data_IF_997988358742
#
_entry.id   IF_997988358742
#
_cell.length_a   1.000
_cell.length_b   1.000
_cell.length_c   1.000
_cell.angle_alpha   90.00
_cell.angle_beta   90.00
_cell.angle_gamma   90.00
#
_symmetry.space_group_name_H-M   'P 1'
#
loop_
_entity.id
_entity.type
_entity.pdbx_description
1 polymer ?
#
# COMPACT_ATOMS: atom_id res chain seq x y z
N UNK A 1 -16.54 13.19 -5.22
CA UNK A 1 -15.52 13.86 -4.44
C UNK A 1 -13.82 13.47 -5.22
N UNK A 2 -13.23 13.90 -5.16
CA UNK A 2 -11.85 13.75 -6.08
C UNK A 2 -11.27 12.98 -6.53
N UNK A 3 -12.74 12.98 -7.84
CA UNK A 3 -11.93 12.25 -9.04
C UNK A 3 -12.11 13.20 -10.21
N UNK A 4 -13.39 13.56 -11.49
CA UNK A 4 -12.89 14.66 -11.97
C UNK A 4 -11.70 14.27 -12.99
N UNK A 5 -10.89 15.64 -13.26
CA UNK A 5 -9.64 15.56 -13.94
C UNK A 5 -8.65 15.10 -13.36
N UNK A 6 -8.63 13.94 -11.96
CA UNK A 6 -7.55 13.98 -11.34
C UNK A 6 -7.07 12.14 -11.69
N UNK A 7 -6.08 12.48 -12.06
CA UNK A 7 -5.65 10.99 -12.53
C UNK A 7 -4.42 10.89 -11.95
N UNK A 8 -4.50 9.02 -11.21
CA UNK A 8 -3.22 9.23 -10.27
C UNK A 8 -3.05 7.89 -10.70
N UNK A 9 -1.54 7.46 -10.18
CA UNK A 9 -0.92 6.33 -10.69
C UNK A 9 -0.89 5.21 -9.09
N UNK A 10 -1.56 4.20 -9.61
CA UNK A 10 -1.49 2.85 -8.35
C UNK A 10 -0.24 2.90 -7.64
N UNK A 11 0.89 3.12 -8.03
CA UNK A 11 2.56 3.06 -7.78
C UNK A 11 2.94 4.34 -6.74
N UNK A 12 2.05 5.82 -7.40
CA UNK A 12 1.82 6.53 -6.32
C UNK A 12 1.53 6.77 -5.20
N UNK A 13 0.16 5.81 -5.35
CA UNK A 13 -0.54 5.88 -3.85
C UNK A 13 -0.15 4.62 -3.14
N UNK A 14 0.78 3.90 -3.49
CA UNK A 14 1.52 2.63 -2.84
C UNK A 14 2.33 4.01 -2.13
N UNK A 15 3.17 4.45 -2.75
CA UNK A 15 4.20 5.45 -2.48
C UNK A 15 3.40 6.19 -1.20
N UNK A 16 2.42 6.91 -1.26
CA UNK A 16 2.01 7.39 -0.51
C UNK A 16 1.35 6.83 1.09
N UNK A 17 0.91 5.70 0.89
CA UNK A 17 0.69 4.71 2.24
C UNK A 17 2.18 4.19 2.47
N UNK A 18 2.57 3.72 1.98
CA UNK A 18 4.14 3.69 2.63
C UNK A 18 4.84 4.91 3.70
N UNK A 19 4.41 6.27 3.24
CA UNK A 19 4.63 6.99 3.47
C UNK A 19 3.89 7.31 4.88
N UNK A 20 2.66 7.36 5.29
CA UNK A 20 1.94 7.35 5.87
C UNK A 20 1.88 6.23 6.82
N UNK A 21 2.51 5.18 6.75
CA UNK A 21 3.15 4.18 7.38
C UNK A 21 4.58 4.11 8.11
N UNK A 22 5.06 5.05 7.51
CA UNK A 22 6.72 5.41 7.86
C UNK A 22 6.64 6.96 8.63
N UNK A 23 5.43 7.17 9.50
CA UNK A 23 5.05 8.74 9.63
C UNK A 23 5.42 10.29 9.12
N UNK A 24 4.75 9.71 8.03
CA UNK A 24 4.64 10.82 6.54
C UNK A 24 6.36 11.10 5.61
N UNK A 25 7.02 9.70 6.16
CA UNK A 25 8.36 10.24 4.84
C UNK A 25 8.20 8.89 4.30
N UNK A 26 8.29 9.13 3.12
CA UNK A 26 8.53 7.72 2.02
C UNK A 26 9.93 7.48 1.70
N UNK A 27 9.76 5.93 1.65
CA UNK A 27 11.13 5.71 1.47
C UNK A 27 11.12 5.68 -0.21
N UNK A 28 12.67 5.90 -0.51
CA UNK A 28 12.87 5.56 -1.60
C UNK A 28 13.18 4.59 -2.77
N UNK A 29 11.95 3.65 -3.27
CA UNK A 29 11.69 2.86 -4.30
C UNK A 29 13.10 2.34 -4.59
N UNK A 30 14.03 0.91 -4.48
CA UNK A 30 14.67 0.49 -5.03
C UNK A 30 14.06 -1.13 -6.22
N UNK A 31 14.99 -1.89 -6.67
CA UNK A 31 14.13 -3.17 -7.42
C UNK A 31 15.60 -4.14 -7.59
N UNK A 32 16.92 -3.15 -7.33
CA UNK A 32 18.27 -3.91 -7.33
C UNK A 32 18.70 -3.92 -5.72
N UNK A 33 18.39 -5.20 -5.11
CA UNK A 33 18.97 -5.50 -3.92
C UNK A 33 20.48 -5.50 -3.99
N UNK A 34 21.43 -6.24 -4.77
CA UNK A 34 22.88 -5.76 -5.13
C UNK A 34 23.29 -6.34 -6.72
N UNK A 35 24.37 -6.11 -6.98
CA UNK A 35 25.51 -6.36 -8.30
C UNK A 35 26.40 -6.63 -7.33
N UNK A 36 26.60 -8.26 -7.93
CA UNK A 36 27.85 -9.20 -7.55
C UNK A 36 28.82 -9.36 -9.38
N UNK A 37 29.81 -9.08 -8.80
CA UNK A 37 31.07 -9.53 -9.89
C UNK A 37 30.70 -11.16 -10.17
N UNK A 38 31.26 -11.56 -11.31
CA UNK A 38 31.52 -12.86 -11.36
C UNK A 38 31.92 -13.65 -10.10
N UNK A 39 33.01 -13.35 -9.72
CA UNK A 39 33.31 -13.77 -8.38
C UNK A 39 33.13 -13.36 -7.17
N UNK A 40 31.41 -12.85 -7.21
CA UNK A 40 30.99 -13.06 -5.97
C UNK A 40 30.76 -11.27 -5.31
N UNK A 41 31.66 -10.99 -5.60
CA UNK A 41 32.00 -9.53 -4.82
C UNK A 41 31.22 -8.69 -5.43
N UNK A 42 30.29 -8.29 -3.90
CA UNK A 42 29.25 -6.88 -4.17
C UNK A 42 29.91 -6.14 -5.02
N UNK A 43 29.30 -5.15 -6.09
CA UNK A 43 29.91 -3.91 -6.38
C UNK A 43 28.55 -3.04 -6.05
N UNK A 44 27.58 -3.28 -6.10
CA UNK A 44 26.63 -2.28 -5.34
C UNK A 44 25.52 -3.11 -4.97
N UNK A 45 25.29 -2.79 -3.61
CA UNK A 45 24.06 -2.78 -2.74
C UNK A 45 22.83 -1.94 -2.71
N UNK A 46 21.74 -2.35 -2.66
CA UNK A 46 20.34 -1.47 -2.69
C UNK A 46 20.95 -1.50 -1.32
N UNK A 47 19.93 -0.50 -0.81
CA UNK A 47 19.76 0.12 1.00
C UNK A 47 18.47 0.87 0.84
N UNK A 48 17.70 0.80 2.15
CA UNK A 48 16.30 1.94 2.07
C UNK A 48 16.92 2.96 2.66
N UNK A 49 16.23 3.91 1.88
CA UNK A 49 16.86 5.42 1.94
C UNK A 49 15.16 6.22 2.18
N UNK A 50 15.38 7.31 3.03
CA UNK A 50 14.01 8.10 3.18
C UNK A 50 14.08 8.65 2.18
N UNK A 51 13.11 9.31 1.63
CA UNK A 51 12.95 10.91 0.91
C UNK A 51 12.65 11.96 1.89
N UNK A 52 12.14 12.91 1.31
CA UNK A 52 11.33 14.40 1.95
C UNK A 52 10.37 13.77 2.19
N UNK A 53 10.09 14.15 3.62
CA UNK A 53 9.02 14.58 4.08
C UNK A 53 7.80 14.98 3.87
N UNK A 54 6.95 14.39 3.34
CA UNK A 54 5.62 14.45 2.86
C UNK A 54 4.67 15.30 3.87
N UNK A 55 4.21 14.64 4.67
CA UNK A 55 3.36 14.91 5.66
C UNK A 55 3.80 14.94 6.87
N UNK A 56 3.48 15.93 7.98
CA UNK A 56 4.05 16.20 9.34
C UNK A 56 3.77 14.60 10.31
N UNK A 57 4.24 14.24 11.25
CA UNK A 57 4.24 13.31 11.74
C UNK A 57 2.85 12.49 12.21
N UNK A 58 2.50 13.74 13.54
CA UNK A 58 1.01 13.60 13.75
C UNK A 58 -0.18 14.03 12.81
N UNK A 59 0.07 14.23 11.59
CA UNK A 59 -0.97 14.08 10.54
C UNK A 59 -0.97 12.80 10.19
N UNK A 60 -0.09 12.05 9.35
CA UNK A 60 0.57 10.71 9.07
C UNK A 60 -0.36 9.95 10.42
N UNK A 61 0.15 10.42 11.60
CA UNK A 61 -0.39 9.30 12.96
C UNK A 61 -2.24 9.31 12.70
N UNK A 62 -2.76 10.66 12.55
CA UNK A 62 -4.29 10.64 12.47
C UNK A 62 -4.53 9.92 11.08
N UNK A 63 -4.06 9.85 10.08
CA UNK A 63 -4.83 9.34 9.24
C UNK A 63 -4.50 7.91 9.35
N UNK A 64 -3.35 7.24 9.62
CA UNK A 64 -3.35 5.85 10.51
C UNK A 64 -4.40 5.42 11.02
N UNK A 65 -4.93 6.36 12.08
CA UNK A 65 -6.05 6.07 13.07
C UNK A 65 -7.33 6.14 11.98
N UNK A 66 -7.70 7.28 11.27
CA UNK A 66 -8.76 7.23 10.56
C UNK A 66 -9.10 5.78 9.60
N UNK A 67 -7.85 5.39 8.34
CA UNK A 67 -7.49 4.38 7.83
C UNK A 67 -7.73 3.28 9.05
N UNK A 68 -7.15 3.19 10.06
CA UNK A 68 -7.37 2.01 10.61
C UNK A 68 -9.03 1.85 11.07
N UNK A 69 -9.58 2.49 11.62
CA UNK A 69 -11.14 3.08 11.82
C UNK A 69 -12.40 2.35 10.62
N UNK A 70 -11.72 2.04 9.24
CA UNK A 70 -12.35 2.12 8.48
C UNK A 70 -12.38 0.87 8.45
N UNK A 71 -10.99 0.02 8.28
CA UNK A 71 -10.94 -1.67 8.54
C UNK A 71 -11.50 -2.02 9.47
N UNK A 72 -11.58 -1.95 10.82
CA UNK A 72 -12.52 -1.99 11.90
C UNK A 72 -14.16 -1.96 11.93
N UNK A 73 -14.70 -0.74 11.34
CA UNK A 73 -15.83 -0.18 11.64
C UNK A 73 -16.90 -0.89 9.88
N UNK A 74 -15.94 -0.96 8.90
CA UNK A 74 -16.14 -0.81 7.78
C UNK A 74 -16.33 -1.91 6.47
N UNK A 75 -14.92 -2.44 7.03
CA UNK A 75 -14.44 -3.57 5.94
C UNK A 75 -14.49 -4.78 6.43
N UNK A 76 -14.20 -4.74 7.93
CA UNK A 76 -14.06 -5.78 8.68
C UNK A 76 -12.67 -6.36 8.85
N UNK A 77 -12.26 -6.82 10.18
CA UNK A 77 -11.21 -6.77 10.46
C UNK A 77 -10.54 -8.51 9.97
N UNK A 78 -11.10 -9.20 9.96
CA UNK A 78 -11.18 -10.74 9.05
C UNK A 78 -11.02 -10.93 7.40
N UNK A 79 -10.84 -9.23 7.05
CA UNK A 79 -10.54 -9.51 5.81
C UNK A 79 -8.61 -9.19 5.43
N UNK A 80 -8.53 -9.16 6.47
CA UNK A 80 -7.04 -9.24 6.58
C UNK A 80 -6.25 -9.77 8.30
N UNK A 81 -6.25 -10.94 8.32
CA UNK A 81 -6.27 -11.56 10.03
C UNK A 81 -4.88 -11.29 9.96
N UNK A 82 -4.81 -10.73 11.18
CA UNK A 82 -3.23 -10.65 11.73
C UNK A 82 -2.44 -9.29 11.10
N UNK A 83 -2.85 -8.88 10.71
CA UNK A 83 -1.99 -7.52 9.57
C UNK A 83 -2.71 -6.34 10.30
N UNK A 84 -3.39 -5.83 11.41
CA UNK A 84 -3.71 -4.25 11.57
C UNK A 84 -3.86 -3.40 10.63
N UNK A 85 -4.26 -4.09 9.71
CA UNK A 85 -4.29 -2.85 8.30
C UNK A 85 -4.86 -2.12 8.23
N UNK A 86 -4.21 -0.36 7.71
CA UNK A 86 -5.12 0.60 7.85
C UNK A 86 -5.33 0.90 6.26
N UNK A 87 -6.70 1.43 5.76
CA UNK A 87 -7.07 1.11 4.47
C UNK A 87 -7.87 1.81 4.10
N UNK A 88 -8.11 2.16 2.51
CA UNK A 88 -9.36 3.28 2.14
C UNK A 88 -9.74 2.72 0.75
N UNK A 89 -11.23 2.29 0.40
CA UNK A 89 -11.41 1.97 -0.87
C UNK A 89 -11.72 3.53 -1.51
N UNK A 90 -11.33 3.53 -2.82
CA UNK A 90 -12.00 4.14 -3.55
C UNK A 90 -12.87 3.62 -4.91
N UNK A 91 -13.78 4.40 -5.51
CA UNK A 91 -14.71 3.93 -6.33
C UNK A 91 -14.65 4.97 -7.55
N UNK A 92 -14.06 4.89 -8.59
CA UNK A 92 -13.40 5.61 -9.53
C UNK A 92 -14.56 5.96 -11.00
N UNK A 93 -15.15 7.07 -11.40
CA UNK A 93 -16.46 6.43 -12.35
C UNK A 93 -15.37 6.62 -13.48
N UNK A 94 -15.41 6.29 -14.64
CA UNK A 94 -14.53 6.38 -16.02
C UNK A 94 -15.37 6.68 -17.23
N UNK A 95 -16.38 7.47 -16.81
CA UNK A 95 -18.03 7.24 -18.22
C UNK A 95 -18.29 6.56 -18.96
N UNK A 96 -18.52 7.05 -20.24
CA UNK A 96 -18.90 5.86 -21.24
C UNK A 96 -19.51 4.69 -21.21
N UNK A 97 -20.85 4.78 -19.62
CA UNK A 97 -21.63 4.11 -19.20
C UNK A 97 -21.38 2.59 -18.61
N UNK A 98 -19.76 2.53 -18.30
CA UNK A 98 -18.80 1.43 -17.72
C UNK A 98 -18.99 1.76 -16.45
N UNK A 99 -18.61 0.35 -16.10
CA UNK A 99 -18.98 0.46 -14.12
C UNK A 99 -17.35 0.98 -13.99
N UNK A 100 -17.77 1.49 -12.57
CA UNK A 100 -16.32 2.36 -12.00
C UNK A 100 -15.24 0.95 -11.99
N UNK A 101 -13.88 1.78 -11.59
CA UNK A 101 -13.00 1.46 -11.13
C UNK A 101 -12.94 1.04 -9.49
N UNK A 102 -12.45 -0.19 -9.17
CA UNK A 102 -12.62 -0.53 -7.48
C UNK A 102 -10.92 -0.07 -7.49
N UNK A 103 -10.88 0.83 -6.42
CA UNK A 103 -9.65 1.06 -5.83
C UNK A 103 -9.02 0.75 -4.17
N UNK A 104 -8.84 -0.20 -3.78
CA UNK A 104 -8.39 -0.21 -2.15
C UNK A 104 -6.51 0.17 -2.04
N UNK A 105 -6.24 1.09 -1.22
CA UNK A 105 -5.09 1.39 -0.53
C UNK A 105 -4.71 1.05 0.61
N UNK A 106 -3.46 0.70 0.95
CA UNK A 106 -3.51 0.78 2.42
C UNK A 106 -2.13 0.17 2.34
N UNK A 107 -1.79 -0.03 4.12
CA UNK A 107 -0.96 -0.53 4.80
C UNK A 107 -1.15 -1.58 5.70
N UNK A 108 -0.05 -2.86 6.18
CA UNK A 108 -0.25 -3.28 7.19
C UNK A 108 0.55 -2.30 8.41
N UNK A 109 0.19 -2.07 9.94
CA UNK A 109 0.57 -1.96 10.77
C UNK A 109 1.44 -2.73 11.53
N UNK A 110 1.58 -3.89 11.57
CA UNK A 110 2.19 -5.14 11.97
C UNK A 110 3.66 -4.91 11.31
N UNK A 111 4.41 -5.10 12.43
CA UNK A 111 6.23 -4.71 11.95
C UNK A 111 6.67 -6.15 11.56
N UNK A 112 5.63 -7.28 11.66
CA UNK A 112 6.67 -8.59 10.99
C UNK A 112 6.02 -8.67 9.48
N UNK A 113 5.16 -7.64 8.96
CA UNK A 113 4.53 -7.58 7.56
C UNK A 113 4.78 -6.43 7.21
N UNK A 114 5.20 -5.40 7.09
CA UNK A 114 5.23 -3.78 6.66
C UNK A 114 5.61 -3.75 5.04
N UNK A 115 4.23 -4.27 4.93
CA UNK A 115 3.42 -3.58 3.83
C UNK A 115 2.97 -2.47 3.06
N UNK A 116 3.09 -1.67 2.12
CA UNK A 116 2.38 -0.67 1.46
C UNK A 116 1.60 -1.45 0.42
N UNK A 117 0.77 -1.02 0.05
CA UNK A 117 -0.25 -1.82 -1.21
C UNK A 117 -1.29 -0.72 -2.10
N UNK A 118 -1.92 -0.62 -2.99
CA UNK A 118 -2.57 -0.44 -4.11
C UNK A 118 -3.35 -1.35 -4.80
N UNK A 119 -4.53 -1.50 -5.22
CA UNK A 119 -4.83 -2.38 -5.57
C UNK A 119 -5.65 -1.81 -6.50
N UNK A 120 -6.18 -1.85 -7.61
CA UNK A 120 -7.26 -1.16 -8.99
C UNK A 120 -7.89 -2.83 -9.87
N UNK A 121 -9.03 -2.51 -9.66
CA UNK A 121 -9.79 -3.23 -10.73
C UNK A 121 -10.53 -2.73 -11.41
N UNK A 122 -10.03 -2.97 -13.16
CA UNK A 122 -10.82 -1.76 -13.57
C UNK A 122 -12.68 -2.60 -14.09
N UNK A 123 -13.49 -1.20 -14.10
CA UNK A 123 -15.02 -2.14 -14.00
C UNK A 123 -15.32 -2.84 -13.12
N UNK A 124 -14.79 -2.67 -12.25
CA UNK A 124 -14.97 -3.43 -10.37
C UNK A 124 -16.24 -3.32 -9.83
N UNK A 125 -16.78 -2.07 -10.32
CA UNK A 125 -17.95 -1.65 -9.59
C UNK A 125 -17.68 -1.43 -8.11
N UNK A 126 -17.37 -2.14 -7.25
CA UNK A 126 -17.47 -2.03 -5.67
C UNK A 126 -15.78 -2.03 -5.18
N UNK A 127 -15.39 -1.13 -4.55
CA UNK A 127 -13.89 -0.83 -4.04
C UNK A 127 -13.99 -2.04 -3.26
N UNK A 128 -15.14 -2.48 -2.26
CA UNK A 128 -14.38 -3.37 -0.99
C UNK A 128 -14.44 -5.12 -1.89
N UNK A 129 -15.50 -4.85 -2.45
CA UNK A 129 -16.21 -6.31 -3.38
C UNK A 129 -14.34 -6.46 -4.16
N UNK A 130 -14.30 -6.08 -5.16
CA UNK A 130 -13.38 -6.14 -6.37
C UNK A 130 -11.86 -6.10 -5.49
N UNK A 131 -11.71 -4.50 -5.41
CA UNK A 131 -10.80 -4.65 -4.96
C UNK A 131 -10.05 -5.17 -3.23
N UNK A 132 -10.47 -4.92 -2.49
CA UNK A 132 -11.09 -5.46 -1.12
C UNK A 132 -10.40 -7.02 -1.14
N UNK A 133 -10.90 -7.83 -2.04
CA UNK A 133 -10.63 -9.53 -1.72
C UNK A 133 -9.28 -9.38 -2.70
N UNK A 134 -8.86 -8.29 -3.68
CA UNK A 134 -7.66 -8.92 -4.13
C UNK A 134 -6.88 -8.67 -3.29
N UNK A 135 -6.95 -7.51 -3.02
CA UNK A 135 -5.88 -6.80 -1.56
C UNK A 135 -5.72 -7.97 -0.71
N UNK A 136 -6.47 -8.22 -0.06
CA UNK A 136 -6.92 -9.83 1.11
C UNK A 136 -5.82 -10.55 0.45
N UNK A 137 -6.61 -11.22 -0.38
CA UNK A 137 -5.72 -12.18 -0.67
C UNK A 137 -3.87 -12.16 -1.62
N UNK A 138 -3.44 -10.90 -1.61
CA UNK A 138 -2.08 -10.76 -2.12
C UNK A 138 -1.69 -10.77 -0.73
N UNK A 139 -2.05 -10.07 0.18
CA UNK A 139 -1.50 -9.57 1.40
C UNK A 139 -1.23 -10.76 2.02
N UNK A 140 -2.23 -11.94 2.22
CA UNK A 140 -2.33 -12.99 2.75
C UNK A 140 -1.22 -13.89 2.18
N UNK A 141 -0.83 -13.50 0.67
CA UNK A 141 0.64 -14.30 0.28
C UNK A 141 2.01 -13.59 0.67
N UNK A 142 1.51 -12.27 0.98
CA UNK A 142 3.06 -11.81 0.75
C UNK A 142 3.04 -11.35 2.75
N UNK A 143 2.03 -12.20 3.46
CA UNK A 143 2.85 -12.43 4.95
C UNK A 143 3.73 -13.22 5.12
N UNK A 144 3.38 -14.35 4.17
CA UNK A 144 4.10 -16.10 4.17
C UNK A 144 5.60 -15.37 3.72
N UNK A 145 5.70 -14.27 3.31
CA UNK A 145 7.31 -13.88 2.62
C UNK A 145 7.99 -13.48 3.91
N UNK A 146 9.17 -13.97 4.10
CA UNK A 146 9.98 -13.45 5.47
C UNK A 146 10.60 -11.86 5.04
N UNK A 147 10.38 -11.33 5.93
CA UNK A 147 10.56 -9.84 6.28
C UNK A 147 12.33 -9.89 5.77
N UNK A 148 13.07 -9.30 4.46
CA UNK A 148 14.32 -8.85 4.53
C UNK A 148 14.98 -8.36 5.72
N UNK A 149 15.46 -9.03 6.48
CA UNK A 149 16.01 -8.57 7.32
C UNK A 149 15.84 -9.64 8.94
N UNK A 150 15.79 -10.75 8.94
CA UNK A 150 15.58 -11.71 9.94
C UNK A 150 16.69 -12.60 9.33
N UNK A 151 17.78 -12.38 9.05
CA UNK A 151 19.13 -13.45 9.24
C UNK A 151 19.91 -12.50 10.47
#
# INVERSE_FOLDING_TARGET
VGQYTDLTNPYHMMLLMGAIANGGTPVKPYMIESITTHFGLVTKAGHTQNDRQLVQADTAAKLKEAMRYNVTSEYGDNLFPNMAVCAKTGTAEVGGGKEPNAWMVGFSSNEQTPYAFAVVVENGASGIRAAGGVASAMMAEAAKIPSAGSE
#
